data_IF_336587518832
#
_entry.id   IF_336587518832
#
_cell.length_a   1.000
_cell.length_b   1.000
_cell.length_c   1.000
_cell.angle_alpha   90.00
_cell.angle_beta   90.00
_cell.angle_gamma   90.00
#
_symmetry.space_group_name_H-M   'P 1'
#
loop_
_entity.id
_entity.type
_entity.pdbx_description
1 polymer ?
#
# COMPACT_ATOMS: atom_id res chain seq x y z
N UNK A 1 -14.43 -5.29 13.99
CA UNK A 1 -15.07 -5.08 12.40
C UNK A 1 -13.59 -5.20 11.79
N UNK A 2 -13.69 -5.34 9.61
CA UNK A 2 -12.90 -5.50 9.44
C UNK A 2 -12.23 -4.37 8.99
N UNK A 3 -10.70 -4.56 9.08
CA UNK A 3 -10.32 -3.17 7.87
C UNK A 3 -9.79 -3.98 6.67
N UNK A 4 -9.69 -3.88 5.81
CA UNK A 4 -9.17 -4.48 4.13
C UNK A 4 -8.21 -3.05 3.79
N UNK A 5 -6.85 -3.57 3.68
CA UNK A 5 -5.88 -2.68 3.45
C UNK A 5 -5.23 -3.45 1.57
N UNK A 6 -4.71 -2.68 0.60
CA UNK A 6 -3.89 -2.68 -0.47
C UNK A 6 -2.12 -3.06 -0.59
N UNK A 7 -1.69 -2.70 -1.47
CA UNK A 7 -0.47 -2.54 -1.65
C UNK A 7 0.15 -1.70 -1.26
N UNK A 8 -0.70 0.05 -1.66
CA UNK A 8 -0.42 1.41 -1.39
C UNK A 8 -0.44 1.27 0.13
N UNK A 9 -0.95 0.20 1.15
CA UNK A 9 -0.92 0.59 2.38
C UNK A 9 -0.06 -0.28 2.86
N UNK A 10 1.05 -0.57 2.51
CA UNK A 10 2.33 -1.53 2.61
C UNK A 10 3.63 -0.72 1.74
N UNK A 11 3.20 -0.33 0.90
CA UNK A 11 4.16 0.99 0.80
C UNK A 11 3.62 1.85 1.89
N UNK A 12 2.75 2.67 2.13
CA UNK A 12 2.99 3.70 2.43
C UNK A 12 4.06 3.40 4.36
N UNK A 13 3.10 2.22 4.70
CA UNK A 13 4.11 1.83 6.08
C UNK A 13 5.31 1.30 5.86
N UNK A 14 5.85 0.52 4.55
CA UNK A 14 6.81 0.56 4.67
C UNK A 14 7.95 1.41 4.73
N UNK A 15 7.85 2.52 3.55
CA UNK A 15 8.54 4.00 3.19
C UNK A 15 8.71 5.04 4.20
N UNK A 16 7.08 4.42 5.35
CA UNK A 16 6.92 5.87 5.90
C UNK A 16 6.55 7.08 5.75
N UNK A 17 5.94 7.33 4.56
CA UNK A 17 5.48 8.52 3.80
C UNK A 17 4.63 9.19 4.41
N UNK A 18 3.54 10.08 3.83
CA UNK A 18 3.04 11.52 4.32
C UNK A 18 1.59 10.79 5.23
N UNK A 19 1.27 9.66 4.97
CA UNK A 19 0.11 9.07 6.00
C UNK A 19 0.97 7.84 6.98
N UNK A 20 1.91 8.00 7.32
CA UNK A 20 2.77 6.76 8.41
C UNK A 20 1.84 6.52 9.36
N UNK A 21 1.62 8.09 10.00
CA UNK A 21 0.83 7.77 11.72
C UNK A 21 -0.05 7.27 11.88
N UNK A 22 -1.21 7.40 10.61
CA UNK A 22 -2.58 6.98 10.60
C UNK A 22 -2.25 5.40 10.08
N UNK A 23 -1.67 4.96 9.34
CA UNK A 23 -1.27 3.56 8.40
C UNK A 23 -0.81 2.74 9.97
N UNK A 24 0.26 3.77 11.04
CA UNK A 24 0.68 2.81 11.92
C UNK A 24 -0.11 2.48 12.93
N UNK A 25 -1.58 3.69 12.95
CA UNK A 25 -2.19 3.16 13.78
C UNK A 25 -3.38 2.27 13.45
N UNK A 26 -3.70 2.22 12.81
CA UNK A 26 -4.77 0.96 12.12
C UNK A 26 -3.47 -0.54 12.37
N UNK A 27 -2.25 -0.67 12.17
CA UNK A 27 -1.74 -2.10 12.16
C UNK A 27 -1.51 -1.98 13.76
N UNK A 28 -1.27 -1.05 14.58
CA UNK A 28 -1.58 -1.06 16.10
C UNK A 28 -3.01 -1.58 16.98
N UNK A 29 -4.41 -1.09 16.31
CA UNK A 29 -5.17 -1.68 16.41
C UNK A 29 -5.39 -3.05 16.19
N UNK A 30 -4.79 -3.18 15.01
CA UNK A 30 -4.68 -4.73 14.37
C UNK A 30 -4.12 -5.75 15.79
N UNK A 31 -3.03 -5.22 15.77
CA UNK A 31 -2.00 -6.09 17.11
C UNK A 31 -2.63 -5.86 18.34
N UNK A 32 -3.33 -5.30 18.56
CA UNK A 32 -4.44 -5.14 19.67
C UNK A 32 -5.32 -6.01 19.65
N UNK A 33 -5.69 -6.73 18.66
CA UNK A 33 -6.83 -7.42 18.53
C UNK A 33 -8.38 -6.30 18.71
N UNK A 34 -8.12 -5.02 18.35
CA UNK A 34 -9.37 -4.22 18.64
C UNK A 34 -9.99 -4.44 17.12
N UNK A 35 -8.93 -4.66 15.65
CA UNK A 35 -9.94 -4.34 14.81
C UNK A 35 -9.48 -5.80 14.16
N UNK A 36 -9.78 -6.59 13.27
CA UNK A 36 -9.55 -7.53 12.13
C UNK A 36 -8.64 -7.13 10.91
N UNK A 37 -7.65 -6.99 10.73
CA UNK A 37 -7.03 -6.24 9.15
C UNK A 37 -6.59 -7.85 8.70
N UNK A 38 -7.46 -7.05 6.91
CA UNK A 38 -7.16 -7.98 6.23
C UNK A 38 -6.42 -7.36 4.43
N UNK A 39 -5.23 -8.31 4.14
CA UNK A 39 -4.39 -7.97 2.93
C UNK A 39 -4.94 -9.00 1.86
N UNK A 40 -5.67 -8.95 0.92
CA UNK A 40 -5.03 -9.41 -0.30
C UNK A 40 -3.51 -10.20 -0.44
N UNK A 41 -3.13 -11.41 -0.65
CA UNK A 41 -1.82 -11.76 -1.07
C UNK A 41 -1.01 -11.43 -2.19
N UNK A 42 -1.85 -10.75 -3.50
CA UNK A 42 -0.85 -9.81 -4.03
C UNK A 42 -1.04 -9.09 -3.75
N UNK A 43 -1.21 -8.51 -3.11
CA UNK A 43 -1.38 -6.82 -2.54
C UNK A 43 0.05 -6.70 -1.81
N UNK A 44 0.53 -8.27 -1.16
CA UNK A 44 1.67 -7.83 -0.56
C UNK A 44 3.04 -8.02 -1.13
N UNK A 45 2.91 -8.84 -2.35
CA UNK A 45 4.44 -8.87 -3.27
C UNK A 45 3.89 -8.18 -4.24
N UNK A 46 2.92 -7.23 -4.71
CA UNK A 46 2.96 -6.34 -5.80
C UNK A 46 4.72 -4.97 -5.27
N UNK A 47 4.25 -4.29 -3.94
CA UNK A 47 5.28 -3.83 -3.43
C UNK A 47 7.07 -3.87 -4.07
N UNK A 48 6.95 -5.70 -4.38
CA UNK A 48 8.52 -6.08 -4.31
C UNK A 48 8.97 -5.46 -6.39
N UNK A 49 7.59 -5.63 -6.61
CA UNK A 49 7.93 -5.63 -7.92
C UNK A 49 8.28 -3.87 -8.31
N UNK A 50 7.47 -3.36 -7.39
CA UNK A 50 7.87 -2.06 -7.54
C UNK A 50 9.04 -1.60 -7.31
N UNK A 51 9.44 -1.43 -6.01
CA UNK A 51 10.80 -1.53 -5.65
C UNK A 51 11.77 -1.79 -6.01
N UNK A 52 11.89 -3.29 -7.04
CA UNK A 52 12.50 -3.29 -7.87
C UNK A 52 12.86 -2.70 -9.48
N UNK A 53 11.78 -2.46 -9.35
CA UNK A 53 11.31 -1.00 -10.83
C UNK A 53 11.87 0.09 -10.45
N UNK A 54 11.64 0.75 -8.83
CA UNK A 54 12.40 1.72 -8.54
C UNK A 54 14.02 1.63 -8.79
N UNK A 55 14.36 0.61 -8.28
CA UNK A 55 15.71 0.54 -7.99
C UNK A 55 16.30 1.02 -9.24
N UNK A 56 15.73 0.29 -10.20
CA UNK A 56 16.44 -0.38 -11.39
C UNK A 56 16.29 1.20 -12.07
N UNK A 57 15.19 2.15 -12.13
CA UNK A 57 15.22 3.34 -12.63
C UNK A 57 16.39 4.26 -11.82
N UNK A 58 16.26 4.07 -10.88
CA UNK A 58 17.46 4.71 -9.94
C UNK A 58 18.67 4.70 -10.40
N UNK A 59 18.95 3.40 -10.64
CA UNK A 59 20.13 3.12 -11.02
C UNK A 59 20.54 3.77 -12.29
N UNK A 60 19.64 3.54 -12.99
CA UNK A 60 19.75 4.69 -14.79
C UNK A 60 19.89 6.16 -14.51
N UNK A 61 19.37 7.06 -13.60
CA UNK A 61 19.51 8.34 -13.51
C UNK A 61 20.42 8.33 -12.73
N UNK A 62 21.07 7.40 -11.68
CA UNK A 62 22.17 7.60 -11.34
C UNK A 62 23.82 7.82 -12.55
N UNK A 63 23.31 6.87 -12.91
CA UNK A 63 24.72 6.53 -14.28
C UNK A 63 24.70 7.85 -14.92
N UNK A 64 23.72 8.22 -15.95
CA UNK A 64 23.61 9.24 -16.28
C UNK A 64 23.94 10.54 -15.68
N UNK A 65 23.66 10.80 -14.30
CA UNK A 65 24.22 11.96 -13.53
C UNK A 65 25.71 11.34 -13.26
N UNK A 66 26.40 10.74 -13.05
CA UNK A 66 27.71 10.47 -13.16
C UNK A 66 28.46 11.07 -14.08
N UNK A 67 27.65 10.52 -15.29
CA UNK A 67 28.61 10.86 -16.54
C UNK A 67 28.77 12.09 -16.95
N UNK A 68 27.91 12.73 -16.63
CA UNK A 68 27.72 14.62 -16.48
C UNK A 68 28.45 14.95 -15.89
N UNK A 69 28.10 15.19 -14.49
CA UNK A 69 28.81 15.52 -13.48
C UNK A 69 30.75 14.98 -14.01
N UNK A 70 30.98 14.11 -14.19
CA UNK A 70 32.19 13.45 -14.58
C UNK A 70 32.63 14.45 -15.92
N UNK A 71 31.57 14.67 -16.73
CA UNK A 71 32.10 15.19 -17.96
C UNK A 71 32.33 17.17 -17.64
N UNK A 72 31.05 17.75 -16.67
CA UNK A 72 31.14 19.00 -16.26
C UNK A 72 32.86 19.25 -15.69
N UNK A 73 32.97 18.12 -14.62
CA UNK A 73 34.34 18.25 -14.07
C UNK A 73 35.61 18.05 -14.70
N UNK A 74 35.39 18.09 -15.95
CA UNK A 74 36.70 18.49 -16.99
C UNK A 74 36.88 19.96 -17.32
N UNK A 75 36.01 20.55 -17.23
CA UNK A 75 36.17 22.10 -16.92
C UNK A 75 36.57 22.76 -15.43
N UNK A 76 37.79 23.70 -15.46
CA UNK A 76 38.75 24.37 -14.79
C UNK A 76 36.89 24.85 -13.89
N UNK A 77 36.09 25.60 -14.32
CA UNK A 77 35.12 26.05 -14.09
C UNK A 77 33.95 25.59 -12.95
N UNK A 78 33.99 23.90 -13.13
CA UNK A 78 33.23 23.11 -12.33
C UNK A 78 34.48 21.58 -11.49
N UNK A 79 35.51 22.04 -11.66
CA UNK A 79 36.51 21.33 -10.99
C UNK A 79 36.18 20.54 -9.72
N UNK A 80 35.56 21.27 -8.87
CA UNK A 80 34.85 20.25 -7.50
C UNK A 80 33.77 19.93 -7.74
N UNK A 81 32.71 19.95 -8.89
CA UNK A 81 31.91 19.20 -8.97
C UNK A 81 31.32 18.00 -8.94
N UNK A 82 32.25 16.81 -8.98
CA UNK A 82 32.95 15.52 -8.61
C UNK A 82 32.36 14.71 -7.20
N UNK A 83 33.45 15.92 -7.14
CA UNK A 83 33.74 16.04 -5.25
C UNK A 83 32.68 16.35 -4.52
N UNK A 84 31.77 16.74 -4.95
CA UNK A 84 30.55 17.81 -4.15
C UNK A 84 29.46 16.86 -4.59
N UNK A 85 29.11 16.66 -5.48
CA UNK A 85 28.60 15.25 -5.34
C UNK A 85 28.47 13.69 -4.62
N UNK A 86 29.67 13.59 -4.15
CA UNK A 86 29.83 11.97 -3.92
C UNK A 86 29.06 12.32 -2.27
N UNK A 87 28.26 12.68 -2.24
CA UNK A 87 27.62 12.40 -1.11
C UNK A 87 26.27 11.99 -1.23
N UNK A 88 25.79 12.43 -2.24
CA UNK A 88 24.41 12.62 -2.98
C UNK A 88 24.23 10.85 -3.74
N UNK A 89 25.31 10.86 -4.48
CA UNK A 89 25.65 9.28 -5.30
C UNK A 89 25.45 8.57 -3.94
N UNK A 90 25.98 8.64 -2.54
CA UNK A 90 25.96 7.60 -1.63
C UNK A 90 25.03 7.10 -1.08
N UNK A 91 23.94 8.45 -0.83
CA UNK A 91 22.72 8.27 -0.42
C UNK A 91 22.04 7.62 -1.60
N UNK A 92 22.02 7.83 -2.96
CA UNK A 92 20.88 6.98 -3.61
C UNK A 92 21.87 5.88 -4.04
N UNK A 93 22.52 5.55 -4.01
CA UNK A 93 22.94 3.91 -3.89
C UNK A 93 22.43 3.32 -2.65
N UNK A 94 22.69 3.61 -1.49
CA UNK A 94 22.62 3.20 -0.26
C UNK A 94 20.60 2.84 0.01
N UNK A 95 19.78 3.41 -0.69
CA UNK A 95 18.30 4.38 -0.59
C UNK A 95 18.17 2.46 -0.96
N UNK A 96 18.37 1.82 -1.85
CA UNK A 96 18.03 0.18 -2.23
C UNK A 96 17.46 -0.80 -1.08
N UNK A 97 19.14 -0.73 -0.46
CA UNK A 97 18.91 -1.50 0.59
C UNK A 97 18.17 -1.45 1.97
N UNK A 98 18.12 0.31 2.02
CA UNK A 98 17.35 0.85 3.29
C UNK A 98 15.69 0.35 2.95
N UNK A 99 15.37 0.60 1.69
CA UNK A 99 14.11 0.46 1.04
C UNK A 99 13.14 -1.23 1.33
N UNK A 100 14.76 -1.83 0.58
CA UNK A 100 14.34 -3.50 0.75
C UNK A 100 14.03 -3.92 2.45
N UNK A 101 15.21 -3.71 2.96
CA UNK A 101 15.01 -4.09 4.58
C UNK A 101 13.68 -3.02 5.21
N UNK A 102 13.19 -2.10 4.99
CA UNK A 102 12.11 -1.51 5.43
C UNK A 102 10.92 -2.36 5.00
N UNK A 103 11.01 -2.66 3.63
CA UNK A 103 9.90 -3.64 2.87
C UNK A 103 9.92 -5.34 3.88
N UNK A 104 10.89 -5.71 4.32
CA UNK A 104 10.75 -6.87 4.62
C UNK A 104 9.99 -6.94 6.00
N UNK A 105 10.97 -5.58 7.13
CA UNK A 105 10.45 -5.48 8.26
C UNK A 105 8.85 -5.45 8.60
N UNK A 106 8.21 -4.06 7.61
CA UNK A 106 6.87 -3.84 7.49
C UNK A 106 5.81 -4.97 7.10
N UNK A 107 6.57 -6.12 6.11
CA UNK A 107 6.11 -7.12 5.70
C UNK A 107 5.85 -8.68 6.63
N UNK A 108 6.74 -8.68 7.74
CA UNK A 108 7.01 -9.34 8.51
C UNK A 108 5.54 -8.76 9.81
N UNK A 109 5.90 -7.71 10.27
CA UNK A 109 5.17 -7.54 11.15
C UNK A 109 3.65 -7.32 10.69
N UNK A 110 2.97 -6.91 9.33
CA UNK A 110 1.80 -7.38 8.63
C UNK A 110 1.40 -8.56 8.85
N UNK A 111 2.29 -9.76 8.02
CA UNK A 111 2.06 -10.78 7.98
C UNK A 111 1.38 -11.74 9.58
N UNK A 112 2.08 -10.76 10.93
CA UNK A 112 1.97 -10.98 12.05
C UNK A 112 0.40 -10.79 12.42
N UNK A 113 -0.05 -9.78 12.12
CA UNK A 113 -0.96 -8.85 12.91
C UNK A 113 -2.09 -9.16 11.25
N UNK A 114 -2.27 -9.20 10.53
CA UNK A 114 -3.18 -9.36 9.56
C UNK A 114 -3.23 -10.37 9.06
N UNK A 115 -5.05 -10.89 8.57
CA UNK A 115 -5.23 -11.98 7.82
C UNK A 115 -5.16 -11.46 6.73
N UNK A 116 -4.11 -12.78 5.84
CA UNK A 116 -3.64 -12.75 4.39
C UNK A 116 -4.80 -13.66 3.54
N UNK A 117 -5.66 -12.72 2.67
CA UNK A 117 -6.55 -13.45 2.40
C UNK A 117 -6.18 -14.14 0.76
N UNK A 118 -5.98 -15.65 0.86
CA UNK A 118 -5.15 -16.37 -0.50
C UNK A 118 -6.10 -16.13 -1.59
N UNK A 119 -5.34 -15.87 -2.86
CA UNK A 119 -5.82 -16.05 -3.43
C UNK A 119 -6.03 -17.29 -4.43
N UNK A 120 -7.26 -17.09 -4.83
CA UNK A 120 -8.06 -18.84 -5.36
C UNK A 120 -8.38 -18.65 -6.79
N UNK A 121 -8.87 -19.64 -7.14
CA UNK A 121 -9.36 -20.05 -8.96
C UNK A 121 -10.55 -19.13 -9.45
N UNK A 122 -11.38 -18.98 -8.14
CA UNK A 122 -12.59 -18.17 -8.69
C UNK A 122 -11.99 -17.19 -8.55
N UNK A 123 -11.69 -16.75 -7.29
CA UNK A 123 -11.13 -14.78 -7.07
C UNK A 123 -10.45 -14.63 -8.93
N UNK A 124 -9.51 -15.29 -9.25
CA UNK A 124 -9.27 -15.32 -10.71
C UNK A 124 -10.12 -15.37 -11.73
N UNK A 125 -11.19 -16.04 -12.06
CA UNK A 125 -12.18 -16.41 -12.60
C UNK A 125 -12.94 -14.46 -12.55
N UNK A 126 -13.63 -14.48 -11.67
CA UNK A 126 -14.24 -13.58 -10.87
C UNK A 126 -13.30 -12.00 -11.41
N UNK A 127 -12.39 -12.01 -11.59
CA UNK A 127 -11.84 -10.49 -11.99
C UNK A 127 -11.72 -10.43 -13.07
N UNK A 128 -12.02 -11.47 -14.13
CA UNK A 128 -12.48 -10.87 -15.30
C UNK A 128 -13.31 -10.70 -15.61
N UNK A 129 -14.45 -10.53 -14.45
CA UNK A 129 -15.56 -10.08 -15.30
C UNK A 129 -15.55 -8.84 -14.49
N UNK A 130 -15.11 -8.30 -13.24
CA UNK A 130 -14.90 -7.02 -12.66
C UNK A 130 -14.37 -6.15 -13.37
N UNK A 131 -13.15 -6.66 -13.78
CA UNK A 131 -12.25 -5.42 -14.59
C UNK A 131 -13.34 -5.51 -15.60
N UNK A 132 -14.04 -6.03 -16.49
CA UNK A 132 -14.79 -6.04 -17.44
C UNK A 132 -16.00 -4.68 -17.35
N UNK A 133 -16.15 -5.50 -15.97
CA UNK A 133 -17.97 -4.10 -15.56
C UNK A 133 -17.19 -3.06 -15.00
N UNK A 134 -16.06 -3.06 -14.43
CA UNK A 134 -15.83 -1.97 -13.65
C UNK A 134 -14.51 -1.28 -14.28
N UNK A 135 -14.17 -1.31 -15.46
CA UNK A 135 -13.07 -0.75 -16.11
C UNK A 135 -11.49 -0.83 -15.86
N UNK A 136 -11.24 -2.07 -14.59
CA UNK A 136 -10.46 -1.94 -13.47
C UNK A 136 -9.05 -2.55 -14.63
N UNK A 137 -7.66 -1.93 -14.03
CA UNK A 137 -6.55 -2.49 -14.32
C UNK A 137 -6.81 -4.19 -13.99
N UNK A 138 -5.72 -5.53 -14.47
CA UNK A 138 -6.02 -6.39 -14.19
C UNK A 138 -5.50 -6.86 -12.37
N UNK A 139 -4.53 -6.00 -11.99
CA UNK A 139 -4.28 -5.80 -10.58
C UNK A 139 -5.27 -5.27 -9.65
N UNK A 140 -6.14 -4.13 -10.25
CA UNK A 140 -6.78 -3.91 -9.16
C UNK A 140 -8.36 -4.71 -9.51
N UNK A 141 -8.01 -5.08 -10.40
CA UNK A 141 -9.58 -6.09 -10.44
C UNK A 141 -9.57 -7.79 -9.73
N UNK A 142 -8.01 -7.67 -9.12
CA UNK A 142 -7.81 -8.99 -8.52
C UNK A 142 -7.91 -8.93 -7.31
N UNK A 143 -7.85 -7.70 -6.33
CA UNK A 143 -7.42 -7.08 -5.18
C UNK A 143 -8.99 -7.17 -5.21
N UNK A 144 -9.99 -6.65 -5.91
CA UNK A 144 -11.61 -6.26 -5.83
C UNK A 144 -11.76 -7.17 -5.55
N UNK A 145 -11.72 -8.24 -6.58
CA UNK A 145 -12.32 -9.77 -6.31
C UNK A 145 -12.14 -10.52 -4.91
N UNK A 146 -10.63 -10.35 -4.71
CA UNK A 146 -10.12 -11.01 -3.61
C UNK A 146 -10.53 -10.62 -2.19
N UNK A 147 -11.17 -8.78 -2.42
CA UNK A 147 -12.07 -8.50 -1.09
C UNK A 147 -13.47 -8.52 -1.04
N UNK A 148 -13.64 -8.72 -2.27
CA UNK A 148 -15.62 -8.97 -2.25
C UNK A 148 -15.87 -10.75 -1.91
N UNK A 149 -14.84 -11.37 -2.25
CA UNK A 149 -14.97 -12.61 -1.89
C UNK A 149 -14.57 -13.08 -0.36
N UNK A 150 -13.30 -12.77 0.21
CA UNK A 150 -13.25 -12.22 1.39
C UNK A 150 -15.09 -11.80 2.42
N UNK A 151 -15.46 -10.47 2.03
CA UNK A 151 -16.55 -9.78 2.74
C UNK A 151 -17.97 -10.67 2.59
N UNK A 152 -17.80 -11.20 1.51
CA UNK A 152 -18.88 -12.13 1.14
C UNK A 152 -18.78 -13.79 2.10
N UNK A 153 -17.76 -14.21 2.66
CA UNK A 153 -17.90 -15.29 3.15
C UNK A 153 -17.90 -15.23 4.81
N UNK A 154 -17.60 -13.59 5.15
CA UNK A 154 -17.49 -13.26 6.29
C UNK A 154 -18.66 -12.80 7.39
N UNK A 155 -19.71 -12.43 6.34
CA UNK A 155 -21.13 -11.67 6.48
C UNK A 155 -20.54 -10.60 7.92
N UNK A 156 -19.85 -9.50 7.00
CA UNK A 156 -18.88 -8.70 8.40
C UNK A 156 -20.34 -7.13 7.86
N UNK A 157 -21.44 -7.28 9.18
CA UNK A 157 -22.14 -6.18 9.79
C UNK A 157 -21.31 -5.11 9.22
N UNK A 158 -20.02 -4.30 9.60
CA UNK A 158 -19.27 -3.03 9.23
C UNK A 158 -17.94 -3.13 8.55
N UNK A 159 -17.79 -3.17 7.82
CA UNK A 159 -16.38 -3.37 7.31
C UNK A 159 -15.69 -2.22 6.71
N UNK A 160 -14.49 -1.74 6.40
CA UNK A 160 -13.62 -0.82 5.65
C UNK A 160 -12.47 -1.16 4.66
N UNK A 161 -12.79 -0.61 3.61
CA UNK A 161 -11.35 -0.44 2.57
C UNK A 161 -10.77 0.23 2.09
N UNK A 162 -9.81 0.83 2.89
CA UNK A 162 -8.79 2.04 2.66
C UNK A 162 -7.72 1.44 1.57
N UNK A 163 -8.13 2.68 0.45
CA UNK A 163 -7.14 2.39 -0.41
C UNK A 163 -6.60 3.63 -1.48
N UNK A 164 -6.15 4.07 -1.19
CA UNK A 164 -5.30 5.38 -1.84
C UNK A 164 -5.59 5.75 -3.61
N UNK A 165 -5.80 4.57 -3.72
CA UNK A 165 -5.93 4.45 -5.18
C UNK A 165 -7.21 5.10 -5.56
N UNK A 166 -7.31 6.23 -5.53
CA UNK A 166 -8.82 6.54 -6.04
C UNK A 166 -9.31 7.01 -7.35
N UNK A 167 -8.23 6.74 -8.42
CA UNK A 167 -8.36 6.90 -9.98
C UNK A 167 -9.42 5.45 -10.19
N UNK A 168 -8.78 4.30 -9.28
CA UNK A 168 -9.49 3.09 -9.92
C UNK A 168 -10.66 2.54 -8.82
N UNK A 169 -10.19 2.89 -7.94
CA UNK A 169 -11.93 2.37 -7.01
C UNK A 169 -12.78 3.66 -6.66
N UNK A 170 -12.42 4.89 -7.09
CA UNK A 170 -13.44 6.11 -6.59
C UNK A 170 -14.70 5.91 -7.47
N UNK A 171 -14.93 4.94 -8.40
CA UNK A 171 -16.19 5.02 -9.20
C UNK A 171 -17.50 4.45 -8.21
N UNK A 172 -18.24 5.52 -8.74
CA UNK A 172 -19.91 5.39 -8.25
C UNK A 172 -20.66 4.06 -7.72
N UNK A 173 -20.10 3.41 -8.90
CA UNK A 173 -20.60 1.70 -8.98
C UNK A 173 -20.09 0.78 -8.48
N UNK A 174 -18.98 0.88 -7.92
CA UNK A 174 -17.99 0.37 -7.14
C UNK A 174 -18.35 0.57 -5.47
N UNK A 175 -18.07 1.82 -5.09
CA UNK A 175 -18.78 2.54 -3.88
C UNK A 175 -20.63 1.81 -3.88
N UNK A 176 -21.24 1.98 -4.47
CA UNK A 176 -22.35 1.25 -4.31
C UNK A 176 -22.05 -0.37 -4.25
N UNK A 177 -21.15 -0.96 -4.90
CA UNK A 177 -21.35 -2.56 -5.06
C UNK A 177 -20.64 -2.57 -3.62
N UNK A 178 -19.61 -1.78 -3.07
CA UNK A 178 -18.83 -2.65 -1.76
C UNK A 178 -20.01 -2.31 -0.44
N UNK A 179 -20.50 -0.70 -0.65
CA UNK A 179 -21.89 -0.64 0.47
C UNK A 179 -23.24 -1.89 0.27
N UNK A 180 -23.21 -2.01 -0.56
CA UNK A 180 -23.78 -3.62 -0.31
C UNK A 180 -23.47 -4.66 0.63
N UNK A 181 -22.41 -5.15 0.76
CA UNK A 181 -21.71 -5.74 1.41
C UNK A 181 -21.04 -5.34 2.39
N UNK A 182 -21.97 -4.25 2.89
CA UNK A 182 -21.87 -3.62 4.48
C UNK A 182 -19.95 -2.73 4.79
N UNK A 183 -19.27 -2.58 3.41
CA UNK A 183 -18.30 -1.97 3.38
C UNK A 183 -17.92 -0.41 3.20
N UNK A 184 -17.31 0.05 3.46
CA UNK A 184 -17.22 1.38 3.65
C UNK A 184 -16.08 1.91 2.87
N UNK A 185 -15.45 2.89 1.21
CA UNK A 185 -14.70 2.69 0.90
C UNK A 185 -14.07 3.99 1.32
N UNK A 186 -12.55 4.39 1.52
CA UNK A 186 -11.95 5.57 1.80
C UNK A 186 -10.73 5.58 0.94
N UNK A 187 -10.56 6.87 0.29
CA UNK A 187 -9.11 7.10 -0.41
C UNK A 187 -8.11 7.56 0.45
N UNK A 188 -8.04 7.66 1.52
CA UNK A 188 -7.06 7.90 2.80
C UNK A 188 -6.98 7.56 3.99
N UNK A 189 -6.01 6.98 4.48
CA UNK A 189 -5.52 6.09 5.34
C UNK A 189 -6.51 6.88 6.79
N UNK A 190 -5.84 8.30 6.53
CA UNK A 190 -6.85 9.54 7.66
C UNK A 190 -7.88 9.25 7.88
N UNK A 191 -8.39 9.23 7.11
CA UNK A 191 -10.05 8.95 7.02
C UNK A 191 -10.90 7.84 7.72
N UNK A 192 -9.79 6.69 7.06
CA UNK A 192 -9.89 5.59 7.49
C UNK A 192 -9.97 5.51 8.60
N UNK A 193 -8.91 5.58 9.43
CA UNK A 193 -8.86 5.47 10.44
C UNK A 193 -9.13 6.29 11.58
N UNK A 194 -10.02 7.78 10.80
CA UNK A 194 -10.75 8.59 11.76
C UNK A 194 -12.43 7.73 12.03
N UNK A 195 -12.85 7.15 10.71
CA UNK A 195 -13.79 6.23 10.74
C UNK A 195 -13.85 5.05 11.34
N UNK A 196 -12.74 4.11 11.65
CA UNK A 196 -12.32 3.14 12.68
C UNK A 196 -12.63 3.47 14.06
N UNK A 197 -11.76 4.15 14.53
CA UNK A 197 -11.45 4.65 15.95
C UNK A 197 -13.04 5.34 16.63
N UNK A 198 -13.78 6.12 15.48
CA UNK A 198 -15.19 6.36 15.75
C UNK A 198 -16.17 5.53 16.13
N UNK A 199 -16.03 4.57 15.44
CA UNK A 199 -17.23 3.17 15.52
C UNK A 199 -16.20 2.08 16.74
N UNK A 200 -15.11 1.86 17.11
CA UNK A 200 -14.46 1.28 17.97
C UNK A 200 -14.62 1.93 19.15
N UNK A 201 -15.51 3.81 19.27
CA UNK A 201 -15.93 4.28 20.59
C UNK A 201 -17.60 3.89 20.85
N UNK A 202 -18.25 3.61 19.87
CA UNK A 202 -19.32 3.23 20.05
C UNK A 202 -19.98 2.19 20.60
N UNK A 203 -18.63 0.80 20.06
CA UNK A 203 -18.89 -0.59 20.68
C UNK A 203 -18.33 -0.84 21.89
N UNK A 204 -17.23 -0.08 22.21
CA UNK A 204 -16.62 0.46 24.02
C UNK A 204 -17.61 -0.02 24.85
N UNK A 205 -17.35 -0.60 25.88
CA UNK A 205 -18.44 -1.07 26.92
C UNK A 205 -18.69 0.71 27.42
N UNK A 206 -19.66 1.10 27.34
CA UNK A 206 -20.22 2.43 28.55
C UNK A 206 -19.54 2.17 29.62
N UNK A 207 -18.53 2.95 30.24
CA UNK A 207 -17.54 2.78 31.40
C UNK A 207 -18.28 4.27 32.25
N UNK A 208 -19.59 4.11 32.90
CA UNK A 208 -20.27 4.93 33.45
C UNK A 208 -19.56 4.47 34.96
#
# INVERSE_FOLDING_TARGET
>A
MIVLVESNFVIEFAQRQSEIADAERIVTLAENHEIELAIPACALFEPYETFVRRKKQRSEVIRKLVDEVEQLGRSEYFADLPAASKEIYQVLFGAADVEDGALNDALVRLATCATVIPLSGTMLKSSLDARQRFSLQPQDSIIFSSVEHFLRERDAAESVFANKNSADFSGLEIKTHFEKLGCKLFASFSNARQYIESVARRTGPNLQ
#
